data_IF_786924090085
#
_entry.id   IF_786924090085
#
_cell.length_a   1.000
_cell.length_b   1.000
_cell.length_c   1.000
_cell.angle_alpha   90.00
_cell.angle_beta   90.00
_cell.angle_gamma   90.00
#
_symmetry.space_group_name_H-M   'P 1'
#
loop_
_entity.id
_entity.type
_entity.pdbx_description
1 polymer ?
#
# COMPACT_ATOMS: atom_id res chain seq x y z
N UNK A 1 -42.76 -41.42 -3.10
CA UNK A 1 -43.15 -40.05 -3.57
C UNK A 1 -41.66 -39.27 -2.54
N UNK A 2 -41.10 -38.97 -3.37
CA UNK A 2 -39.54 -38.40 -2.59
C UNK A 2 -39.25 -36.94 -3.58
N UNK A 3 -39.29 -35.78 -3.20
CA UNK A 3 -39.36 -34.60 -4.19
C UNK A 3 -37.52 -34.25 -4.13
N UNK A 4 -37.30 -33.65 -5.66
CA UNK A 4 -36.37 -33.47 -5.97
C UNK A 4 -35.96 -31.79 -5.54
N UNK A 5 -35.03 -31.48 -5.15
CA UNK A 5 -35.04 -29.80 -5.55
C UNK A 5 -34.25 -29.46 -6.80
N UNK A 6 -35.02 -28.71 -7.18
CA UNK A 6 -34.82 -27.77 -8.59
C UNK A 6 -33.31 -26.78 -7.85
N UNK A 7 -33.24 -26.95 -9.15
CA UNK A 7 -31.72 -25.72 -8.41
C UNK A 7 -31.60 -25.33 -9.86
N UNK A 8 -32.22 -24.66 -10.42
CA UNK A 8 -32.05 -23.18 -11.80
C UNK A 8 -31.00 -22.17 -11.21
N UNK A 9 -29.94 -21.84 -12.54
CA UNK A 9 -29.36 -20.74 -12.84
C UNK A 9 -27.89 -21.01 -12.81
N UNK A 10 -27.60 -21.10 -14.07
CA UNK A 10 -25.81 -21.27 -14.23
C UNK A 10 -25.87 -19.75 -14.31
N UNK A 11 -24.39 -19.70 -14.44
CA UNK A 11 -22.87 -18.71 -14.90
C UNK A 11 -21.88 -19.37 -15.37
N UNK A 12 -21.62 -19.89 -16.57
CA UNK A 12 -20.09 -20.56 -16.94
C UNK A 12 -19.04 -19.36 -16.58
N UNK A 13 -17.93 -20.32 -15.91
CA UNK A 13 -16.82 -20.11 -15.83
C UNK A 13 -15.94 -18.56 -16.39
N UNK A 14 -15.26 -17.71 -16.42
CA UNK A 14 -14.06 -17.29 -16.85
C UNK A 14 -12.96 -17.83 -15.61
N UNK A 15 -11.80 -18.32 -16.05
CA UNK A 15 -10.75 -19.21 -15.18
C UNK A 15 -9.82 -17.62 -15.08
N UNK A 16 -9.82 -17.44 -13.87
CA UNK A 16 -8.72 -17.04 -13.48
C UNK A 16 -8.26 -17.45 -11.43
N UNK A 17 -7.51 -18.39 -11.39
CA UNK A 17 -7.95 -18.99 -10.34
C UNK A 17 -7.88 -18.40 -9.27
N UNK A 18 -8.99 -18.80 -8.52
CA UNK A 18 -9.57 -17.75 -7.15
C UNK A 18 -8.56 -18.32 -5.96
N UNK A 19 -8.25 -17.48 -5.48
CA UNK A 19 -7.45 -17.61 -3.60
C UNK A 19 -8.08 -18.57 -3.48
N UNK A 20 -7.09 -19.28 -2.41
CA UNK A 20 -7.67 -20.73 -1.71
C UNK A 20 -8.88 -19.88 -0.84
N UNK A 21 -10.08 -21.09 -0.74
CA UNK A 21 -10.89 -20.35 -0.17
C UNK A 21 -10.54 -19.98 1.55
N UNK A 22 -10.82 -18.73 1.85
CA UNK A 22 -10.37 -18.09 3.02
C UNK A 22 -9.91 -16.76 2.66
N UNK A 23 -9.55 -16.14 1.71
CA UNK A 23 -9.31 -14.98 1.44
C UNK A 23 -10.42 -13.92 -0.15
N UNK A 24 -11.37 -14.12 1.10
CA UNK A 24 -12.02 -12.61 0.75
C UNK A 24 -11.90 -10.99 1.12
N UNK A 25 -11.27 -10.18 0.17
CA UNK A 25 -10.80 -8.66 0.07
C UNK A 25 -12.80 -7.65 0.30
N UNK A 26 -12.67 -7.74 1.03
CA UNK A 26 -14.15 -6.51 0.39
C UNK A 26 -14.20 -6.02 2.13
N UNK A 27 -14.13 -4.68 1.75
CA UNK A 27 -14.75 -3.59 3.05
C UNK A 27 -15.55 -3.89 3.43
N UNK A 28 -15.24 -5.02 5.45
CA UNK A 28 -16.25 -4.87 6.18
C UNK A 28 -16.68 -6.67 6.36
N UNK A 29 -15.58 -7.25 5.73
CA UNK A 29 -15.74 -8.74 6.31
C UNK A 29 -14.30 -8.94 7.47
N UNK A 30 -15.01 -9.79 8.48
CA UNK A 30 -13.22 -10.48 9.37
C UNK A 30 -12.40 -10.92 8.00
N UNK A 31 -11.55 -10.89 8.22
CA UNK A 31 -10.15 -12.27 7.69
C UNK A 31 -10.02 -12.81 8.61
N UNK A 32 -9.75 -14.15 8.58
CA UNK A 32 -9.45 -15.27 9.31
C UNK A 32 -7.82 -14.99 9.66
N UNK A 33 -7.18 -14.18 9.33
CA UNK A 33 -5.85 -13.68 9.43
C UNK A 33 -5.44 -12.50 10.41
N UNK A 34 -4.89 -12.09 10.84
CA UNK A 34 -4.22 -10.95 11.81
C UNK A 34 -3.72 -10.46 11.01
N UNK A 35 -4.04 -9.00 11.62
CA UNK A 35 -4.28 -7.33 10.07
C UNK A 35 -2.37 -7.48 10.10
N UNK A 36 -1.94 -7.98 11.59
CA UNK A 36 -0.52 -7.38 12.08
C UNK A 36 0.62 -8.19 11.63
N UNK A 37 0.18 -9.86 10.61
CA UNK A 37 0.77 -10.79 10.35
C UNK A 37 0.83 -10.43 8.99
N UNK A 38 2.40 -10.70 8.49
CA UNK A 38 1.99 -10.87 6.48
C UNK A 38 2.60 -12.42 6.54
N UNK A 39 1.89 -12.70 5.50
CA UNK A 39 1.77 -13.83 4.73
C UNK A 39 2.27 -14.14 3.59
N UNK A 40 3.05 -14.73 3.52
CA UNK A 40 3.53 -14.76 2.23
C UNK A 40 3.06 -16.43 1.32
N UNK A 41 2.92 -16.04 0.00
CA UNK A 41 2.51 -17.27 -1.05
C UNK A 41 2.71 -16.92 -1.75
N UNK A 42 3.48 -18.28 -2.53
CA UNK A 42 4.50 -17.89 -3.90
C UNK A 42 4.78 -16.62 -4.00
N UNK A 43 4.59 -16.01 -5.16
CA UNK A 43 4.73 -14.44 -5.55
C UNK A 43 4.35 -13.21 -4.98
N UNK A 44 3.29 -13.77 -3.82
CA UNK A 44 2.51 -12.53 -3.56
C UNK A 44 2.38 -12.39 -1.54
N UNK A 45 2.64 -11.34 -1.31
CA UNK A 45 2.39 -10.56 -0.12
C UNK A 45 0.90 -10.10 0.62
N UNK A 46 0.86 -10.40 1.23
CA UNK A 46 -0.58 -10.26 2.39
C UNK A 46 -0.26 -9.93 3.39
N UNK A 47 -1.27 -9.12 4.38
CA UNK A 47 -1.11 -8.17 4.92
C UNK A 47 -1.85 -6.54 5.24
N UNK A 48 -2.08 -6.01 5.88
CA UNK A 48 -2.07 -4.92 6.03
C UNK A 48 -1.64 -3.85 5.55
N UNK A 49 -1.67 -2.69 5.03
CA UNK A 49 -1.05 -1.43 4.39
C UNK A 49 0.63 -2.29 3.40
N UNK A 50 0.43 -4.03 2.59
CA UNK A 50 1.30 -3.95 1.77
C UNK A 50 0.54 -3.85 0.26
N UNK A 51 -0.21 -3.43 0.08
CA UNK A 51 -0.98 -2.84 -0.80
C UNK A 51 -0.84 -1.29 -0.91
N UNK A 52 -0.83 -0.72 0.26
CA UNK A 52 -1.26 0.74 0.61
C UNK A 52 -1.09 1.14 1.83
N UNK A 53 0.59 1.81 2.14
CA UNK A 53 1.54 1.58 1.21
C UNK A 53 2.83 1.61 1.29
N UNK A 54 2.75 0.20 2.51
CA UNK A 54 4.01 -0.37 3.07
C UNK A 54 4.71 -0.59 2.33
N UNK A 55 4.96 -1.45 1.40
CA UNK A 55 5.34 -1.79 -0.19
C UNK A 55 6.37 -0.51 -0.57
N UNK A 56 5.55 0.67 -0.98
CA UNK A 56 6.63 2.08 -1.10
C UNK A 56 7.72 2.43 0.05
N UNK A 57 7.05 2.36 1.05
CA UNK A 57 7.86 2.41 2.45
C UNK A 57 9.28 1.72 2.24
N UNK A 58 9.02 0.60 2.07
CA UNK A 58 10.42 -0.66 2.18
C UNK A 58 11.05 -0.56 1.23
N UNK A 59 10.72 -0.09 -0.58
CA UNK A 59 11.10 0.06 -1.54
C UNK A 59 12.39 1.61 -1.23
N UNK A 60 11.59 2.32 -0.78
CA UNK A 60 12.33 3.50 -0.59
C UNK A 60 13.24 3.05 0.36
N UNK A 61 13.42 2.76 1.56
CA UNK A 61 14.36 2.00 2.15
C UNK A 61 15.33 1.93 2.21
N UNK A 62 14.80 0.84 1.08
CA UNK A 62 16.15 0.10 0.28
C UNK A 62 16.87 0.82 -0.85
N UNK A 63 16.50 1.73 -1.37
CA UNK A 63 16.98 2.60 -2.40
C UNK A 63 17.67 3.28 -0.76
N UNK A 64 17.60 4.35 -0.03
CA UNK A 64 18.54 5.59 1.21
C UNK A 64 19.59 4.11 1.63
N UNK A 65 19.36 2.69 1.89
CA UNK A 65 20.48 2.11 2.24
C UNK A 65 20.94 2.02 1.45
N UNK A 66 20.95 1.51 0.09
CA UNK A 66 21.77 1.35 -0.76
C UNK A 66 22.34 2.41 -1.53
N UNK A 67 21.87 3.77 -1.32
CA UNK A 67 22.84 4.98 -1.44
C UNK A 67 23.51 4.94 -0.03
N UNK A 68 23.37 5.04 0.88
CA UNK A 68 24.06 4.88 2.00
C UNK A 68 25.17 3.92 1.88
N UNK A 69 25.13 2.68 1.43
CA UNK A 69 26.33 1.59 1.25
C UNK A 69 27.24 1.91 -0.18
N UNK A 70 27.15 2.13 -0.79
CA UNK A 70 27.88 3.26 -2.12
C UNK A 70 28.09 4.13 -1.90
N UNK A 71 27.23 5.01 -1.17
CA UNK A 71 28.18 6.75 -1.02
C UNK A 71 28.06 7.40 -2.55
N UNK A 72 27.29 7.02 -3.87
CA UNK A 72 27.96 7.45 -5.34
C UNK A 72 27.99 8.99 -4.95
N UNK A 73 28.93 9.72 -6.06
CA UNK A 73 28.42 11.47 -5.58
C UNK A 73 27.07 11.58 -6.39
N UNK A 74 26.52 11.90 -5.86
CA UNK A 74 25.46 12.55 -6.13
C UNK A 74 25.10 14.08 -6.60
N UNK A 75 24.62 14.15 -7.65
CA UNK A 75 24.55 15.64 -8.22
C UNK A 75 23.09 16.52 -8.06
N UNK A 76 22.41 15.75 -6.88
CA UNK A 76 20.98 16.33 -6.39
C UNK A 76 21.32 15.49 -4.74
N UNK A 77 20.14 16.89 -3.55
CA UNK A 77 19.90 15.80 -2.54
C UNK A 77 18.59 15.11 -2.76
N UNK A 78 18.70 13.88 -2.21
CA UNK A 78 17.54 13.41 -2.50
C UNK A 78 16.80 13.47 -0.23
N UNK A 79 15.53 13.46 -0.66
CA UNK A 79 15.26 13.91 0.34
C UNK A 79 13.56 13.00 0.21
N UNK A 80 13.83 12.08 1.51
CA UNK A 80 12.06 11.19 1.47
C UNK A 80 11.47 11.64 2.42
N UNK A 81 10.14 11.99 2.36
CA UNK A 81 9.15 12.14 3.57
C UNK A 81 8.30 10.79 3.73
N UNK A 82 8.16 10.35 4.89
CA UNK A 82 7.31 9.28 5.30
C UNK A 82 5.91 10.23 6.35
N UNK A 83 4.90 10.53 5.82
CA UNK A 83 3.93 10.98 6.05
C UNK A 83 3.23 9.98 6.93
N UNK A 84 3.10 10.17 8.47
CA UNK A 84 2.07 9.28 8.96
C UNK A 84 0.60 10.30 8.71
N UNK A 85 -0.34 9.26 9.72
CA UNK A 85 -1.86 9.66 9.73
C UNK A 85 -2.44 10.28 7.66
N UNK A 86 -1.24 9.64 7.04
CA UNK A 86 -1.59 10.39 5.58
C UNK A 86 -3.53 9.61 5.22
N UNK A 87 -3.86 8.67 5.99
CA UNK A 87 -5.06 8.35 5.53
C UNK A 87 -6.31 8.78 7.04
N UNK A 88 -5.92 9.85 7.67
CA UNK A 88 -6.59 10.69 8.89
C UNK A 88 -7.08 11.98 8.00
N UNK A 89 -7.56 12.53 8.58
CA UNK A 89 -8.51 13.79 8.22
C UNK A 89 -8.19 14.88 9.40
N UNK A 90 -7.09 14.47 10.08
CA UNK A 90 -6.80 15.34 11.22
C UNK A 90 -5.57 16.80 10.17
N UNK A 91 -5.60 17.65 10.83
CA UNK A 91 -5.60 19.08 10.73
C UNK A 91 -4.31 19.23 11.84
N UNK A 92 -3.38 19.94 10.39
CA UNK A 92 -1.95 20.15 11.15
C UNK A 92 -1.15 18.91 11.17
N UNK A 93 -1.36 18.16 10.08
CA UNK A 93 -0.35 16.99 9.84
C UNK A 93 0.03 16.70 7.99
N UNK A 94 0.65 16.24 7.66
CA UNK A 94 0.88 16.33 6.21
C UNK A 94 1.80 17.02 5.26
N UNK A 95 2.30 16.93 4.38
CA UNK A 95 2.90 17.47 3.63
C UNK A 95 2.54 19.26 3.16
N UNK A 96 1.81 19.86 3.58
CA UNK A 96 1.14 20.79 3.52
C UNK A 96 1.49 21.75 4.75
N UNK A 97 1.21 21.10 5.49
CA UNK A 97 1.92 21.63 7.66
C UNK A 97 3.66 21.32 7.20
N UNK A 98 4.33 20.96 7.03
CA UNK A 98 5.49 20.62 6.72
C UNK A 98 5.95 21.90 5.76
N UNK A 99 5.33 22.11 4.61
CA UNK A 99 5.60 23.63 3.90
C UNK A 99 5.28 25.06 4.31
N UNK A 100 4.25 25.12 4.86
CA UNK A 100 3.73 26.28 6.15
C UNK A 100 4.99 26.76 6.99
N UNK A 101 5.04 25.58 7.61
CA UNK A 101 6.55 25.68 8.48
C UNK A 101 7.55 25.96 7.90
N UNK A 102 7.71 26.25 6.68
CA UNK A 102 9.04 26.52 5.79
C UNK A 102 9.73 24.81 5.87
N UNK A 103 9.15 23.53 6.28
CA UNK A 103 10.23 22.85 6.57
C UNK A 103 11.37 21.96 5.73
N UNK A 104 10.36 22.34 4.23
CA UNK A 104 10.51 21.57 2.62
C UNK A 104 11.51 22.67 1.72
N UNK A 105 12.15 23.91 2.35
CA UNK A 105 12.59 25.12 1.41
C UNK A 105 13.51 24.53 0.48
N UNK A 106 14.38 23.27 1.24
CA UNK A 106 15.52 22.85 0.65
C UNK A 106 14.55 22.31 -0.59
N UNK A 107 13.73 21.50 -1.13
CA UNK A 107 13.31 20.67 -2.07
C UNK A 107 12.70 21.91 -2.48
N UNK A 108 12.34 22.98 -2.42
CA UNK A 108 11.17 23.72 -3.36
C UNK A 108 11.71 23.52 -5.45
N UNK A 109 13.13 23.47 -5.19
CA UNK A 109 13.61 23.61 -6.43
C UNK A 109 13.77 22.63 -7.25
N UNK A 110 13.49 21.41 -6.84
CA UNK A 110 13.60 20.14 -7.19
C UNK A 110 12.10 19.53 -7.54
N UNK A 111 12.59 18.49 -8.59
CA UNK A 111 11.39 17.18 -8.91
C UNK A 111 10.63 17.18 -7.41
N UNK A 112 9.28 16.72 -7.27
CA UNK A 112 8.27 15.95 -6.47
C UNK A 112 7.71 14.82 -6.87
N UNK A 113 7.99 13.47 -6.26
CA UNK A 113 7.43 12.42 -6.48
C UNK A 113 6.41 12.17 -5.47
N UNK A 114 5.33 11.78 -5.43
CA UNK A 114 4.30 10.93 -4.77
C UNK A 114 4.14 9.78 -4.71
N UNK A 115 4.43 8.96 -4.08
CA UNK A 115 4.65 7.43 -3.91
C UNK A 115 3.48 6.61 -3.13
N UNK A 116 2.44 6.94 -3.42
CA UNK A 116 1.00 6.38 -2.79
C UNK A 116 0.51 5.85 -3.81
N UNK A 117 -0.45 4.58 -3.48
CA UNK A 117 -1.65 4.33 -4.28
C UNK A 117 -2.70 4.89 -3.93
N UNK A 118 -3.06 5.68 -5.20
CA UNK A 118 -4.55 6.53 -5.50
C UNK A 118 -5.52 5.67 -4.53
N UNK A 119 -5.62 5.93 -3.10
CA UNK A 119 -7.46 5.24 -2.89
C UNK A 119 -7.59 6.47 -1.27
N UNK A 120 -8.72 7.02 -1.80
CA UNK A 120 -9.60 8.06 -1.36
C UNK A 120 -8.36 9.24 -0.86
N UNK A 121 -8.88 10.27 -1.77
CA UNK A 121 -8.99 11.73 -1.51
C UNK A 121 -10.77 11.62 -1.31
#
# INVERSE_FOLDING_TARGET
PSALPVASGGAETEQGGAPPSGLAWLRGRKTHTDPFHLLHLGDRLYGCGTSCSLGHVALLTQLLCTLGHHRPHLRCNVVVLFLAASQGGEAGLGADWLLEEGMLEECRGGPVFWLGVPGSR
#
